data_IF_901309082479
#
_entry.id   IF_901309082479
#
_cell.length_a   1.000
_cell.length_b   1.000
_cell.length_c   1.000
_cell.angle_alpha   90.00
_cell.angle_beta   90.00
_cell.angle_gamma   90.00
#
_symmetry.space_group_name_H-M   'P 1'
#
loop_
_entity.id
_entity.type
_entity.pdbx_description
1 polymer ?
#
# COMPACT_ATOMS: atom_id res chain seq x y z
N UNK A 1 19.80 -5.46 -52.96
CA UNK A 1 20.69 -5.83 -51.74
C UNK A 1 20.51 -4.63 -50.19
N UNK A 2 19.92 -5.89 -49.24
CA UNK A 2 20.81 -7.06 -48.42
C UNK A 2 20.97 -5.93 -47.02
N UNK A 3 20.32 -6.76 -46.16
CA UNK A 3 20.85 -6.69 -44.49
C UNK A 3 20.02 -5.49 -43.89
N UNK A 4 19.29 -5.72 -43.60
CA UNK A 4 19.00 -6.10 -41.62
C UNK A 4 19.40 -5.63 -40.45
N UNK A 5 19.49 -5.80 -39.60
CA UNK A 5 20.08 -5.08 -38.47
C UNK A 5 18.91 -4.64 -37.59
N UNK A 6 18.33 -5.36 -36.94
CA UNK A 6 18.27 -5.99 -35.34
C UNK A 6 16.74 -4.73 -34.81
N UNK A 7 15.85 -5.47 -33.95
CA UNK A 7 15.38 -5.46 -32.96
C UNK A 7 15.41 -5.13 -32.09
N UNK A 8 15.41 -3.35 -31.00
CA UNK A 8 15.78 -3.08 -29.61
C UNK A 8 14.33 -2.39 -29.27
N UNK A 9 13.56 -3.76 -28.65
CA UNK A 9 12.14 -3.61 -27.88
C UNK A 9 12.88 -2.99 -26.71
N UNK A 10 12.51 -1.44 -26.59
CA UNK A 10 13.12 -0.89 -25.13
C UNK A 10 11.53 -1.50 -23.99
N UNK A 11 12.65 -2.13 -23.46
CA UNK A 11 12.16 -2.76 -22.32
C UNK A 11 11.57 -1.29 -21.18
N UNK A 12 10.53 -0.38 -21.14
CA UNK A 12 10.04 0.42 -20.45
C UNK A 12 10.46 -0.27 -19.27
N UNK A 13 11.51 0.16 -18.23
CA UNK A 13 11.56 -0.27 -17.28
C UNK A 13 10.91 0.87 -16.43
N UNK A 14 9.74 0.59 -16.05
CA UNK A 14 8.60 1.57 -15.27
C UNK A 14 9.44 0.98 -13.90
N UNK A 15 9.82 2.26 -13.38
CA UNK A 15 10.56 2.44 -11.94
C UNK A 15 9.43 2.49 -11.30
N UNK A 16 8.60 1.38 -10.85
CA UNK A 16 8.10 1.40 -9.63
C UNK A 16 9.11 1.41 -8.52
N UNK A 17 9.25 2.79 -7.52
CA UNK A 17 9.79 3.12 -6.28
C UNK A 17 9.21 1.87 -5.02
N UNK A 18 9.46 1.56 -5.07
CA UNK A 18 8.43 0.03 -3.58
C UNK A 18 8.80 1.07 -2.53
N UNK A 19 9.90 2.32 -2.47
CA UNK A 19 9.75 2.87 -1.58
C UNK A 19 9.37 4.81 -1.62
N UNK A 20 7.97 4.95 -0.55
CA UNK A 20 7.49 6.45 -0.93
C UNK A 20 8.01 6.80 -0.08
N UNK A 21 8.51 8.23 0.43
CA UNK A 21 8.39 8.89 1.60
C UNK A 21 7.25 9.81 1.29
N UNK A 22 6.22 10.50 2.18
CA UNK A 22 5.58 11.62 2.52
C UNK A 22 5.49 12.27 3.29
N UNK A 23 5.24 13.20 3.62
CA UNK A 23 5.58 14.47 4.09
C UNK A 23 3.55 15.11 4.11
N UNK A 24 2.94 14.67 4.88
CA UNK A 24 1.73 15.67 4.74
C UNK A 24 1.68 17.14 5.76
N UNK A 25 1.37 17.83 5.03
CA UNK A 25 1.11 19.35 5.62
C UNK A 25 -0.36 20.03 5.62
N UNK A 26 -0.34 20.82 6.71
CA UNK A 26 -1.28 21.75 7.41
C UNK A 26 -2.09 22.34 5.86
N UNK A 27 -3.68 22.54 5.52
CA UNK A 27 -4.21 23.03 4.62
C UNK A 27 -3.84 21.88 3.32
N UNK A 28 -3.26 21.18 3.04
CA UNK A 28 -3.27 19.90 2.24
C UNK A 28 -4.19 19.08 2.05
N UNK A 29 -4.69 18.71 0.57
CA UNK A 29 -6.23 18.12 1.00
C UNK A 29 -5.87 16.79 -0.31
N UNK A 30 -5.96 15.15 0.63
CA UNK A 30 -5.59 14.15 0.32
C UNK A 30 -6.53 13.14 -0.26
N UNK A 31 -6.59 12.56 -1.51
CA UNK A 31 -7.90 11.84 -1.87
C UNK A 31 -7.77 10.30 -1.45
N UNK A 32 -8.86 10.23 -1.46
CA UNK A 32 -9.32 8.43 -1.28
C UNK A 32 -8.52 7.55 -2.25
N UNK A 33 -7.82 6.65 -2.12
CA UNK A 33 -6.99 5.85 -3.38
C UNK A 33 -6.70 4.45 -2.93
N UNK A 34 -6.52 3.93 -3.54
CA UNK A 34 -5.10 2.70 -3.40
C UNK A 34 -4.37 2.38 -3.87
N UNK A 35 -3.29 1.46 -3.04
CA UNK A 35 -2.09 1.68 -3.64
C UNK A 35 -1.86 1.13 -4.94
N UNK A 36 -2.10 -0.35 -4.95
CA UNK A 36 -2.37 -1.04 -5.71
C UNK A 36 -3.84 -2.00 -5.81
N UNK A 37 -4.47 -2.34 -7.03
CA UNK A 37 -5.57 -3.37 -7.54
C UNK A 37 -4.96 -4.21 -8.07
N UNK A 38 -4.33 -5.74 -7.79
CA UNK A 38 -4.47 -6.59 -8.77
C UNK A 38 -5.31 -6.82 -9.77
N UNK A 39 -6.95 -6.58 -9.57
CA UNK A 39 -8.28 -6.70 -10.54
C UNK A 39 -8.05 -5.78 -11.33
N UNK A 40 -7.49 -4.23 -11.17
CA UNK A 40 -7.30 -3.50 -12.06
C UNK A 40 -6.11 -3.06 -12.72
N UNK A 41 -5.33 -3.88 -12.82
CA UNK A 41 -4.04 -3.02 -12.87
C UNK A 41 -3.66 -2.98 -14.54
N UNK A 42 -3.08 -2.24 -15.18
CA UNK A 42 -2.77 -1.95 -16.38
C UNK A 42 -2.27 -2.95 -17.18
N UNK A 43 -2.01 -3.19 -18.97
CA UNK A 43 -1.16 -4.13 -19.23
C UNK A 43 -0.03 -3.92 -18.94
N UNK A 44 0.80 -4.64 -18.58
CA UNK A 44 1.62 -5.05 -18.00
C UNK A 44 2.68 -6.82 -17.97
N UNK A 45 3.83 -7.00 -17.74
CA UNK A 45 4.14 -8.13 -17.80
C UNK A 45 3.56 -8.95 -16.28
N UNK A 46 3.29 -7.75 -15.46
CA UNK A 46 2.52 -8.53 -14.06
C UNK A 46 1.48 -9.45 -14.45
N UNK A 47 0.56 -8.49 -15.20
CA UNK A 47 -0.41 -9.25 -16.00
C UNK A 47 -0.86 -10.32 -16.81
N UNK A 48 0.35 -9.93 -17.32
CA UNK A 48 0.11 -11.30 -18.42
C UNK A 48 0.66 -12.28 -17.52
N UNK A 49 1.48 -12.36 -16.51
CA UNK A 49 1.75 -13.78 -15.51
C UNK A 49 0.80 -13.98 -14.55
N UNK A 50 0.17 -13.21 -14.20
CA UNK A 50 -0.99 -13.55 -13.21
C UNK A 50 -2.13 -13.68 -13.36
N UNK A 51 -2.67 -12.64 -14.82
CA UNK A 51 -3.91 -12.35 -14.55
C UNK A 51 -4.89 -11.16 -13.44
N UNK A 52 -5.72 -11.28 -13.90
CA UNK A 52 -7.20 -10.37 -12.93
C UNK A 52 -6.56 -11.74 -11.74
N UNK A 53 -7.25 -10.92 -10.54
CA UNK A 53 -7.19 -11.63 -9.27
C UNK A 53 -7.32 -10.54 -8.22
N UNK A 54 -8.37 -11.75 -7.11
CA UNK A 54 -8.72 -10.34 -6.06
C UNK A 54 -7.31 -10.48 -5.04
N UNK A 55 -7.12 -10.01 -4.28
CA UNK A 55 -5.69 -9.92 -3.36
C UNK A 55 -5.86 -10.93 -2.29
N UNK A 56 -5.01 -11.59 -2.11
CA UNK A 56 -5.22 -12.40 -1.13
C UNK A 56 -5.59 -13.79 -1.31
N UNK A 57 -6.14 -13.76 -2.74
CA UNK A 57 -6.70 -15.58 -3.75
C UNK A 57 -5.42 -16.11 -3.43
N UNK A 58 -5.80 -17.47 -3.26
CA UNK A 58 -4.87 -18.91 -2.29
C UNK A 58 -3.91 -18.83 -4.59
N UNK A 59 -2.71 -18.95 -3.46
CA UNK A 59 -2.14 -19.55 -4.51
C UNK A 59 -1.50 -17.95 -5.71
N UNK A 60 -2.17 -16.86 -5.57
CA UNK A 60 -1.79 -15.39 -6.05
C UNK A 60 -0.75 -14.91 -5.33
N UNK A 61 -0.04 -13.91 -6.05
CA UNK A 61 0.97 -12.85 -5.21
C UNK A 61 -0.25 -12.19 -4.00
N UNK A 62 0.17 -12.11 -3.30
CA UNK A 62 0.63 -10.92 -2.48
C UNK A 62 0.38 -9.65 -2.01
N UNK A 63 -0.18 -8.44 -2.35
CA UNK A 63 0.37 -7.18 -2.53
C UNK A 63 -0.14 -6.34 -1.09
N UNK A 64 1.07 -6.12 -0.50
CA UNK A 64 0.76 -5.46 1.09
C UNK A 64 2.13 -4.41 0.75
N UNK A 65 0.87 -2.56 1.79
CA UNK A 65 1.59 -2.16 2.14
C UNK A 65 2.61 -1.95 3.15
N UNK A 66 3.57 -1.43 3.78
CA UNK A 66 4.13 -1.09 5.18
C UNK A 66 4.37 0.60 5.43
N UNK A 67 3.11 0.73 5.85
CA UNK A 67 3.35 2.21 6.37
C UNK A 67 3.93 2.51 7.39
N UNK A 68 5.10 3.37 7.76
CA UNK A 68 5.85 3.88 8.94
C UNK A 68 5.82 5.08 9.28
N UNK A 69 5.31 5.51 10.94
CA UNK A 69 5.50 6.56 11.18
C UNK A 69 6.70 7.12 11.37
N UNK A 70 7.28 8.42 10.90
CA UNK A 70 8.61 8.09 11.36
C UNK A 70 9.41 9.31 12.08
N UNK A 71 8.32 10.45 12.33
CA UNK A 71 8.17 11.45 13.59
C UNK A 71 8.42 11.12 14.56
N UNK A 72 9.72 11.65 15.44
CA UNK A 72 10.14 11.15 16.95
C UNK A 72 8.98 11.78 18.03
N UNK A 73 8.17 12.93 17.90
CA UNK A 73 6.60 12.60 18.40
C UNK A 73 5.64 13.48 17.63
N UNK A 74 4.77 12.85 18.45
CA UNK A 74 3.09 13.23 17.48
C UNK A 74 2.40 13.01 18.21
N UNK A 75 1.59 14.30 18.43
CA UNK A 75 0.46 14.54 20.12
C UNK A 75 -1.15 14.35 19.06
N UNK A 76 -1.81 13.90 19.97
CA UNK A 76 -2.96 13.76 19.25
C UNK A 76 -3.84 14.61 18.47
N UNK A 77 -3.58 16.05 19.30
CA UNK A 77 -4.06 17.60 18.30
C UNK A 77 -3.51 17.63 17.38
N UNK A 78 -2.54 17.00 16.96
CA UNK A 78 -1.85 17.44 15.26
C UNK A 78 -2.44 16.71 14.53
N UNK A 79 -3.59 15.99 14.57
CA UNK A 79 -4.61 14.88 13.99
C UNK A 79 -3.36 14.23 13.04
N UNK A 80 -3.55 14.57 11.08
CA UNK A 80 -2.54 13.41 10.61
C UNK A 80 -2.92 12.05 10.78
N UNK A 81 -3.77 11.75 11.14
CA UNK A 81 -4.58 10.01 10.64
C UNK A 81 -4.18 9.43 9.82
N UNK A 82 -3.97 8.59 9.52
CA UNK A 82 -4.60 7.58 8.16
C UNK A 82 -5.98 7.03 8.31
N UNK A 83 -6.90 7.26 7.69
CA UNK A 83 -8.10 6.70 7.28
C UNK A 83 -8.23 5.44 6.35
N UNK A 84 -8.90 4.52 6.57
CA UNK A 84 -9.21 3.44 6.44
C UNK A 84 -10.76 3.03 5.99
N UNK A 85 -11.66 3.13 4.98
CA UNK A 85 -12.58 2.98 4.43
C UNK A 85 -13.48 1.51 4.15
N UNK A 86 -13.95 0.98 4.72
CA UNK A 86 -15.48 -0.06 4.23
C UNK A 86 -15.80 0.79 2.90
N UNK A 87 -15.99 1.07 2.21
CA UNK A 87 -17.07 2.32 1.13
C UNK A 87 -18.08 1.45 1.11
N UNK A 88 -17.97 0.11 0.41
CA UNK A 88 -19.48 -0.48 1.04
C UNK A 88 -20.03 -0.71 2.17
N UNK A 89 -19.26 -1.09 3.50
CA UNK A 89 -20.29 -0.80 4.57
C UNK A 89 -20.44 0.81 5.28
N UNK A 90 -19.80 1.59 4.63
CA UNK A 90 -19.80 3.03 4.79
C UNK A 90 -19.24 3.23 6.53
N UNK A 91 -18.52 2.46 7.04
CA UNK A 91 -17.58 2.24 8.11
C UNK A 91 -16.03 1.80 7.72
N UNK A 92 -15.13 2.43 8.80
CA UNK A 92 -14.17 2.76 8.73
C UNK A 92 -13.15 2.92 10.12
N UNK A 93 -11.88 2.93 10.09
CA UNK A 93 -10.99 2.84 11.01
C UNK A 93 -10.07 4.42 10.86
N UNK A 94 -9.69 4.81 11.96
CA UNK A 94 -8.50 5.92 12.35
C UNK A 94 -7.29 5.15 12.57
N UNK A 95 -5.94 5.80 12.32
CA UNK A 95 -4.77 5.21 12.73
C UNK A 95 -3.78 6.08 13.10
N UNK A 96 -3.54 6.76 14.55
CA UNK A 96 -2.98 7.82 15.07
C UNK A 96 -1.19 7.71 14.25
N UNK A 97 -0.68 8.36 13.62
CA UNK A 97 0.24 8.66 13.42
C UNK A 97 1.69 8.37 14.44
N UNK A 98 1.70 7.39 15.47
CA UNK A 98 2.67 7.49 16.87
C UNK A 98 3.88 7.02 16.22
N UNK A 99 5.22 7.63 17.11
CA UNK A 99 6.19 8.04 17.02
C UNK A 99 6.52 6.00 16.57
N UNK A 100 7.16 6.05 15.32
CA UNK A 100 7.56 4.41 15.22
C UNK A 100 6.33 3.20 14.64
N UNK A 101 5.22 4.06 14.57
CA UNK A 101 3.92 2.65 14.62
C UNK A 101 4.04 2.17 13.14
N UNK A 102 3.83 1.08 12.68
CA UNK A 102 4.04 0.58 11.70
C UNK A 102 2.29 0.32 11.43
N UNK A 103 2.13 0.47 10.35
CA UNK A 103 0.20 -0.01 9.83
C UNK A 103 0.31 -0.91 8.21
N UNK A 104 0.53 -2.23 8.59
CA UNK A 104 0.39 -3.20 7.24
C UNK A 104 -0.80 -3.60 7.10
N UNK A 105 -1.01 -3.30 5.81
CA UNK A 105 -2.12 -3.51 4.87
C UNK A 105 -2.23 -4.10 3.38
N UNK A 106 -3.29 -4.71 2.72
CA UNK A 106 -3.38 -4.99 1.92
C UNK A 106 -3.54 -3.51 1.13
N UNK A 107 -2.77 -3.64 -0.17
CA UNK A 107 -2.78 -2.72 -1.26
C UNK A 107 -3.79 -2.44 -1.57
N UNK A 108 -4.83 -3.11 -1.68
CA UNK A 108 -5.60 -2.53 -2.34
C UNK A 108 -7.08 -1.72 -1.34
N UNK A 109 -7.10 -1.91 -0.38
CA UNK A 109 -7.24 -1.20 0.62
C UNK A 109 -7.68 0.53 0.54
N UNK A 110 -8.80 0.38 0.97
CA UNK A 110 -9.40 2.61 0.50
C UNK A 110 -8.59 3.37 1.59
N UNK A 111 -8.09 4.27 1.14
CA UNK A 111 -7.11 4.97 2.42
C UNK A 111 -7.26 6.41 1.81
N UNK A 112 -7.01 7.25 2.91
CA UNK A 112 -6.30 8.29 2.91
C UNK A 112 -5.67 9.12 4.17
N UNK A 113 -4.62 10.19 3.90
CA UNK A 113 -4.60 10.82 5.16
C UNK A 113 -5.51 12.46 5.40
N UNK A 114 -5.22 12.66 6.81
CA UNK A 114 -6.14 13.52 6.97
C UNK A 114 -4.69 14.64 6.78
N UNK A 115 -4.96 15.70 6.59
CA UNK A 115 -3.75 17.01 7.08
C UNK A 115 -3.74 16.99 8.18
N UNK A 116 -2.71 17.34 8.85
CA UNK A 116 -2.45 17.84 10.45
C UNK A 116 -2.81 19.19 10.23
N UNK A 117 -3.33 19.29 11.72
CA UNK A 117 -3.82 20.42 12.59
C UNK A 117 -2.90 21.32 12.08
N UNK A 118 -3.20 22.98 12.44
CA UNK A 118 -2.15 24.04 12.47
C UNK A 118 -1.80 24.26 13.64
N UNK A 119 -1.79 23.74 14.81
CA UNK A 119 -0.98 23.52 16.10
C UNK A 119 0.14 22.51 15.86
N UNK A 120 -0.03 21.88 14.60
CA UNK A 120 1.26 20.65 14.78
C UNK A 120 2.50 21.82 14.20
N UNK A 121 2.39 22.67 13.38
CA UNK A 121 2.96 23.82 12.69
C UNK A 121 4.20 23.14 11.82
N UNK A 122 4.23 21.63 11.73
CA UNK A 122 5.01 20.80 10.97
C UNK A 122 4.93 19.84 9.96
N UNK A 123 5.16 19.37 9.14
CA UNK A 123 4.69 18.19 8.16
C UNK A 123 4.77 16.86 9.22
N UNK A 124 4.17 15.86 8.86
CA UNK A 124 3.77 14.58 9.51
C UNK A 124 4.61 13.95 8.08
N UNK A 125 6.20 13.02 8.63
CA UNK A 125 6.57 12.02 7.52
C UNK A 125 6.01 10.82 8.03
N UNK A 126 6.48 9.95 6.86
CA UNK A 126 5.90 8.25 6.81
C UNK A 126 6.96 7.58 5.72
N UNK A 127 7.11 6.92 5.68
CA UNK A 127 7.69 5.56 4.57
C UNK A 127 6.44 4.77 4.45
N UNK A 128 6.30 4.56 3.04
CA UNK A 128 5.51 3.63 2.21
C UNK A 128 5.98 2.56 2.04
N UNK A 129 7.00 1.41 2.34
CA UNK A 129 6.96 0.04 1.38
C UNK A 129 5.94 -0.63 0.81
N UNK A 130 6.26 -0.47 -0.43
CA UNK A 130 5.07 -1.62 -1.67
C UNK A 130 6.01 -3.23 -1.54
N UNK A 131 5.35 -3.69 -1.37
CA UNK A 131 5.51 -5.42 -0.95
C UNK A 131 5.07 -6.20 -2.08
N UNK A 132 5.57 -7.26 -2.51
CA UNK A 132 5.21 -8.32 -3.27
C UNK A 132 5.36 -9.57 -2.72
N UNK A 133 4.40 -10.50 -2.29
CA UNK A 133 4.73 -11.88 -1.72
C UNK A 133 4.66 -12.89 -2.63
N UNK A 134 5.11 -13.09 -3.13
CA UNK A 134 5.07 -14.22 -4.11
C UNK A 134 4.81 -16.10 -3.63
N UNK A 135 3.77 -16.89 -3.57
CA UNK A 135 3.35 -17.79 -3.01
C UNK A 135 5.10 -18.89 -4.11
N UNK A 136 4.99 -19.85 -2.79
CA UNK A 136 6.27 -20.64 -2.90
C UNK A 136 5.67 -21.65 -3.80
N UNK A 137 6.22 -22.25 -4.67
CA UNK A 137 5.83 -23.20 -5.42
C UNK A 137 5.27 -25.11 -4.83
N UNK A 138 4.05 -25.59 -4.84
CA UNK A 138 3.69 -26.38 -3.87
C UNK A 138 2.97 -26.36 -2.75
N UNK A 139 3.25 -25.09 -2.68
CA UNK A 139 2.68 -24.79 -1.27
C UNK A 139 1.09 -23.74 -1.08
N UNK A 140 0.70 -24.01 -1.95
CA UNK A 140 -0.90 -23.06 -2.48
C UNK A 140 -1.84 -23.47 -1.45
N UNK A 141 -1.62 -24.06 -0.37
CA UNK A 141 -3.14 -24.94 0.36
C UNK A 141 -3.49 -23.69 1.63
N UNK A 142 -2.66 -23.12 1.72
CA UNK A 142 -3.31 -21.73 3.23
C UNK A 142 -3.56 -20.50 2.14
N UNK A 143 -4.44 -20.00 3.23
CA UNK A 143 -5.03 -18.65 2.49
C UNK A 143 -3.67 -18.01 3.11
N UNK A 144 -3.15 -16.92 2.13
CA UNK A 144 -1.71 -16.19 2.17
C UNK A 144 -2.67 -14.85 2.95
N UNK A 145 -2.53 -14.47 4.24
CA UNK A 145 -2.78 -13.88 5.28
C UNK A 145 -1.33 -12.85 5.98
N UNK A 146 -1.25 -11.72 5.52
CA UNK A 146 -0.26 -10.78 6.14
C UNK A 146 -0.35 -11.02 8.06
N UNK A 147 -1.71 -11.76 8.44
CA UNK A 147 -1.94 -11.37 9.88
C UNK A 147 -0.88 -12.72 10.49
N UNK A 148 -0.08 -13.07 11.36
CA UNK A 148 0.39 -13.61 12.10
C UNK A 148 -0.14 -13.95 13.45
N UNK A 149 -0.14 -15.50 14.26
CA UNK A 149 -1.02 -14.96 14.96
C UNK A 149 0.21 -14.51 16.79
N UNK A 150 1.02 -14.41 16.01
CA UNK A 150 2.57 -13.53 16.78
C UNK A 150 2.38 -12.34 16.85
N UNK A 151 2.15 -11.57 16.09
CA UNK A 151 2.03 -9.95 15.73
C UNK A 151 0.55 -9.81 16.88
N UNK A 152 -0.26 -10.22 17.53
CA UNK A 152 -1.41 -10.04 17.99
C UNK A 152 -2.66 -10.01 17.05
N UNK A 153 -3.98 -9.51 17.64
CA UNK A 153 -5.52 -9.64 16.95
C UNK A 153 -5.18 -9.16 16.25
N UNK A 154 -5.44 -9.30 14.87
CA UNK A 154 -5.66 -8.33 13.62
C UNK A 154 -6.83 -7.64 14.23
N UNK A 155 -6.71 -5.79 13.53
CA UNK A 155 -7.81 -4.78 14.05
C UNK A 155 -8.67 -5.35 12.85
N UNK A 156 -9.85 -6.16 12.99
CA UNK A 156 -11.09 -6.44 12.02
C UNK A 156 -11.77 -5.08 12.26
N UNK A 157 -12.25 -4.16 10.80
CA UNK A 157 -13.56 -3.69 10.71
C UNK A 157 -13.65 -3.65 8.86
N UNK A 158 -15.00 -3.38 9.34
CA UNK A 158 -15.69 -4.06 7.94
C UNK A 158 -16.63 -5.50 8.34
#
# INVERSE_FOLDING_TARGET
EGGDGGEGGEGGQFVYSSLVANAAVYGHCFCWHVDADPAAMPPSAWRDAYGDYTNGASGRPLLVSLLVYVDDEWRREWDAETLFLDDERGVGVLVQPRPGRCVLMHQDVLHRVSAPSLAARRPRYSLVLRLCLVPKEGRARERESVCRPEWGAPARFG
#
